data_IF_645442909164
#
_entry.id   IF_645442909164
#
_cell.length_a   1.000
_cell.length_b   1.000
_cell.length_c   1.000
_cell.angle_alpha   90.00
_cell.angle_beta   90.00
_cell.angle_gamma   90.00
#
_symmetry.space_group_name_H-M   'P 1'
#
loop_
_entity.id
_entity.type
_entity.pdbx_description
1 polymer ?
#
# COMPACT_ATOMS: atom_id res chain seq x y z
N UNK A 1 -23.97 -20.81 -54.06
CA UNK A 1 -23.97 -21.84 -52.87
C UNK A 1 -22.99 -21.12 -52.36
N UNK A 2 -21.38 -21.19 -52.53
CA UNK A 2 -19.86 -21.13 -52.13
C UNK A 2 -19.95 -20.02 -51.36
N UNK A 3 -20.33 -18.80 -51.52
CA UNK A 3 -20.99 -17.25 -51.13
C UNK A 3 -21.74 -17.57 -49.78
N UNK A 4 -22.46 -18.47 -49.45
CA UNK A 4 -23.49 -18.92 -48.73
C UNK A 4 -22.73 -19.12 -47.32
N UNK A 5 -21.66 -20.21 -47.72
CA UNK A 5 -21.13 -20.53 -46.61
C UNK A 5 -19.47 -20.26 -46.38
N UNK A 6 -19.27 -18.94 -46.81
CA UNK A 6 -18.30 -18.19 -46.36
C UNK A 6 -19.09 -17.25 -45.72
N UNK A 7 -19.99 -16.36 -45.88
CA UNK A 7 -20.99 -15.72 -45.07
C UNK A 7 -21.17 -16.51 -43.53
N UNK A 8 -21.46 -17.98 -43.58
CA UNK A 8 -21.86 -18.49 -42.46
C UNK A 8 -20.55 -18.94 -41.76
N UNK A 9 -19.38 -19.10 -42.88
CA UNK A 9 -18.40 -19.21 -41.52
C UNK A 9 -17.93 -17.80 -40.75
N UNK A 10 -17.75 -16.87 -41.71
CA UNK A 10 -17.37 -15.01 -41.23
C UNK A 10 -17.84 -15.45 -40.13
N UNK A 11 -19.67 -15.13 -39.98
CA UNK A 11 -20.34 -15.17 -38.70
C UNK A 11 -20.20 -16.01 -37.55
N UNK A 12 -20.01 -17.38 -38.28
CA UNK A 12 -19.46 -17.81 -36.56
C UNK A 12 -18.10 -17.60 -36.15
N UNK A 13 -17.35 -17.19 -37.04
CA UNK A 13 -16.14 -16.68 -36.47
C UNK A 13 -15.97 -15.37 -35.63
N UNK A 14 -16.86 -14.51 -36.40
CA UNK A 14 -17.00 -13.29 -35.81
C UNK A 14 -17.89 -13.40 -34.25
N UNK A 15 -18.76 -14.12 -34.23
CA UNK A 15 -19.70 -14.21 -33.16
C UNK A 15 -18.79 -14.92 -31.92
N UNK A 16 -17.93 -15.87 -32.04
CA UNK A 16 -16.50 -16.59 -31.33
C UNK A 16 -15.59 -15.46 -30.40
N UNK A 17 -15.07 -14.94 -31.64
CA UNK A 17 -14.16 -13.37 -31.38
C UNK A 17 -14.88 -12.91 -30.32
N UNK A 18 -16.16 -12.37 -31.38
CA UNK A 18 -17.00 -11.44 -29.87
C UNK A 18 -17.31 -11.54 -28.55
N UNK A 19 -17.42 -13.11 -28.39
CA UNK A 19 -17.71 -13.32 -26.71
C UNK A 19 -16.48 -13.86 -26.28
N UNK A 20 -15.66 -14.00 -26.72
CA UNK A 20 -14.24 -14.10 -26.53
C UNK A 20 -13.56 -12.73 -26.05
N UNK A 21 -14.01 -11.92 -26.35
CA UNK A 21 -13.68 -10.47 -26.35
C UNK A 21 -14.18 -9.96 -25.27
N UNK A 22 -15.48 -10.06 -24.98
CA UNK A 22 -16.83 -9.45 -24.29
C UNK A 22 -16.61 -10.11 -23.31
N UNK A 23 -16.00 -11.67 -22.52
CA UNK A 23 -15.34 -12.35 -21.74
C UNK A 23 -14.25 -12.00 -20.73
N UNK A 24 -13.42 -11.52 -21.75
CA UNK A 24 -11.86 -11.09 -21.31
C UNK A 24 -11.98 -9.44 -21.00
N UNK A 25 -12.95 -8.64 -21.82
CA UNK A 25 -13.26 -7.43 -21.04
C UNK A 25 -14.03 -7.11 -19.36
N UNK A 26 -14.94 -8.29 -19.63
CA UNK A 26 -15.42 -8.54 -18.49
C UNK A 26 -14.97 -8.82 -17.44
N UNK A 27 -13.64 -9.91 -17.47
CA UNK A 27 -12.77 -10.48 -16.54
C UNK A 27 -11.89 -9.17 -16.30
N UNK A 28 -11.66 -8.65 -17.04
CA UNK A 28 -10.78 -7.05 -16.60
C UNK A 28 -11.61 -6.27 -15.74
N UNK A 29 -12.77 -5.78 -15.79
CA UNK A 29 -13.45 -5.01 -15.48
C UNK A 29 -13.88 -5.80 -14.00
N UNK A 30 -14.31 -7.31 -13.75
CA UNK A 30 -14.20 -7.75 -12.43
C UNK A 30 -12.81 -7.42 -11.66
N UNK A 31 -11.88 -7.89 -12.25
CA UNK A 31 -10.32 -7.79 -11.67
C UNK A 31 -10.26 -6.24 -11.78
N UNK A 32 -10.47 -5.44 -12.05
CA UNK A 32 -10.72 -3.56 -11.71
C UNK A 32 -11.42 -3.50 -10.45
N UNK A 33 -12.68 -4.25 -10.41
CA UNK A 33 -13.61 -3.61 -8.92
C UNK A 33 -13.38 -4.76 -8.19
N UNK A 34 -12.46 -5.66 -8.02
CA UNK A 34 -11.75 -6.45 -7.50
C UNK A 34 -10.33 -5.68 -6.83
N UNK A 35 -10.42 -4.51 -7.11
CA UNK A 35 -9.41 -3.72 -6.15
C UNK A 35 -10.21 -3.71 -4.38
N UNK A 36 -9.38 -5.09 -3.90
CA UNK A 36 -9.58 -5.09 -2.08
C UNK A 36 -9.73 -4.32 -1.75
N UNK A 37 -10.46 -3.84 -0.77
CA UNK A 37 -10.46 -2.68 0.08
C UNK A 37 -9.22 -2.52 0.55
N UNK A 38 -8.94 -0.77 0.26
CA UNK A 38 -7.17 -0.88 0.57
C UNK A 38 -6.91 -1.48 1.86
N UNK A 39 -5.88 -1.78 2.32
CA UNK A 39 -5.82 -1.98 3.17
C UNK A 39 -6.12 -0.88 4.94
N UNK A 40 -6.53 -2.21 5.59
CA UNK A 40 -7.13 -0.78 6.32
C UNK A 40 -6.67 0.16 6.88
N UNK A 41 -5.46 0.53 6.85
CA UNK A 41 -4.20 1.69 7.08
C UNK A 41 -5.19 2.41 6.42
N UNK A 42 -6.00 2.60 4.90
CA UNK A 42 -6.23 3.85 3.87
C UNK A 42 -7.33 4.16 4.91
N UNK A 43 -8.31 3.66 5.62
CA UNK A 43 -9.48 4.22 6.30
C UNK A 43 -9.01 4.91 7.71
N UNK A 44 -8.01 4.77 8.17
CA UNK A 44 -7.97 5.26 9.42
C UNK A 44 -7.94 6.85 9.39
N UNK A 45 -8.36 7.20 10.27
CA UNK A 45 -8.42 8.39 10.92
C UNK A 45 -7.03 9.10 10.83
N UNK A 46 -6.55 10.20 10.48
CA UNK A 46 -5.24 10.98 10.53
C UNK A 46 -5.08 10.93 12.30
N UNK A 47 -5.84 11.34 13.15
CA UNK A 47 -5.51 10.79 14.44
C UNK A 47 -5.17 9.48 15.05
N UNK A 48 -6.14 8.51 14.52
CA UNK A 48 -5.77 7.14 14.81
C UNK A 48 -4.26 6.96 14.51
N UNK A 49 -3.80 7.15 13.04
CA UNK A 49 -2.43 6.67 12.39
C UNK A 49 -1.61 7.29 13.30
N UNK A 50 -1.60 8.63 13.97
CA UNK A 50 -0.49 9.28 14.81
C UNK A 50 -0.33 8.63 16.27
N UNK A 51 -1.72 8.26 16.83
CA UNK A 51 -1.60 7.07 17.71
C UNK A 51 -0.97 5.97 17.69
N UNK A 52 -1.15 5.48 16.39
CA UNK A 52 -0.52 3.58 16.00
C UNK A 52 1.71 4.47 15.73
N UNK A 53 1.57 5.90 15.03
CA UNK A 53 3.02 6.11 15.19
C UNK A 53 3.87 6.26 16.73
N UNK A 54 2.79 6.91 17.45
CA UNK A 54 3.38 6.90 18.32
C UNK A 54 3.68 5.78 19.41
N UNK A 55 2.77 4.63 19.62
CA UNK A 55 2.91 3.53 19.73
C UNK A 55 4.11 2.30 19.51
N UNK A 56 4.16 2.69 17.87
CA UNK A 56 5.17 2.12 17.54
C UNK A 56 6.27 2.51 17.69
N UNK A 57 6.72 3.77 17.61
CA UNK A 57 7.50 4.52 18.04
C UNK A 57 8.30 4.36 19.66
N UNK A 58 7.08 4.29 20.48
CA UNK A 58 7.40 4.31 21.93
C UNK A 58 7.97 2.98 22.23
N UNK A 59 7.99 1.83 21.44
CA UNK A 59 8.78 0.42 21.85
C UNK A 59 10.11 0.33 21.24
N UNK A 60 10.65 1.42 20.58
CA UNK A 60 12.10 1.87 20.28
C UNK A 60 12.85 2.02 21.52
N UNK A 61 13.43 0.75 21.84
CA UNK A 61 14.71 0.88 23.23
C UNK A 61 15.83 1.58 22.97
N UNK A 62 15.62 2.56 23.62
CA UNK A 62 16.80 4.01 23.73
C UNK A 62 18.19 3.20 24.05
N UNK A 63 18.68 2.30 24.82
CA UNK A 63 19.73 1.89 25.18
C UNK A 63 20.36 0.61 24.03
N UNK A 64 19.72 0.12 23.44
CA UNK A 64 20.24 -0.34 22.60
C UNK A 64 20.71 -0.10 21.77
N UNK A 65 20.19 1.39 21.21
CA UNK A 65 20.55 1.97 19.55
C UNK A 65 22.22 1.94 19.82
N UNK A 66 22.59 2.48 18.78
CA UNK A 66 23.76 2.53 18.38
C UNK A 66 24.62 4.00 19.21
N UNK A 67 25.54 4.62 19.56
CA UNK A 67 25.79 6.01 20.24
C UNK A 67 25.12 6.80 19.51
N UNK A 68 25.45 6.65 18.29
CA UNK A 68 25.38 8.00 16.65
C UNK A 68 24.06 7.97 17.01
N UNK A 69 23.22 6.79 16.95
CA UNK A 69 21.91 6.51 16.49
C UNK A 69 21.31 7.48 17.85
N UNK A 70 21.84 7.07 18.53
CA UNK A 70 20.84 7.10 19.96
C UNK A 70 20.99 9.20 20.78
N UNK A 71 21.59 9.79 20.36
CA UNK A 71 21.67 11.30 20.55
C UNK A 71 20.16 12.10 19.67
N UNK A 72 20.52 11.39 17.99
CA UNK A 72 19.25 11.67 17.45
C UNK A 72 18.14 11.56 17.99
N UNK A 73 17.88 9.57 18.23
CA UNK A 73 17.14 9.37 18.67
C UNK A 73 15.89 10.11 19.79
N UNK A 74 16.75 10.40 21.12
CA UNK A 74 16.29 11.17 22.06
C UNK A 74 15.83 12.82 21.63
N UNK A 75 16.47 13.15 20.74
CA UNK A 75 16.05 14.54 20.67
C UNK A 75 14.91 14.89 20.27
N UNK A 76 14.63 13.32 19.09
CA UNK A 76 13.31 12.98 18.30
C UNK A 76 12.07 12.64 19.38
N UNK A 77 12.81 11.32 20.09
CA UNK A 77 11.43 11.30 21.07
C UNK A 77 11.36 12.42 22.43
N UNK A 78 12.26 13.20 23.02
CA UNK A 78 12.15 14.53 23.62
C UNK A 78 11.07 15.90 22.81
N UNK A 79 11.02 16.03 21.23
CA UNK A 79 10.11 16.50 20.57
C UNK A 79 8.54 16.09 20.61
N UNK A 80 8.02 14.61 20.29
CA UNK A 80 7.14 13.44 20.04
C UNK A 80 6.62 13.83 21.72
N UNK A 81 7.05 13.40 22.24
CA UNK A 81 6.48 13.81 23.89
C UNK A 81 6.36 15.10 24.16
N UNK A 82 6.83 16.17 24.07
CA UNK A 82 6.46 17.42 24.53
C UNK A 82 5.38 17.95 23.78
N UNK A 83 5.21 18.13 21.45
CA UNK A 83 4.35 18.35 21.25
C UNK A 83 3.49 17.39 20.18
N UNK A 84 3.89 16.44 20.56
CA UNK A 84 2.99 15.42 19.73
C UNK A 84 3.94 15.75 17.80
N UNK A 85 3.33 13.98 17.35
CA UNK A 85 3.53 13.59 16.28
C UNK A 85 3.72 14.59 15.00
N UNK A 86 2.82 15.32 14.97
CA UNK A 86 3.16 16.56 14.14
C UNK A 86 3.92 17.60 14.30
N UNK A 87 4.30 17.70 14.92
CA UNK A 87 5.51 18.59 15.65
C UNK A 87 6.86 18.46 14.78
N UNK A 88 7.29 16.93 14.04
CA UNK A 88 8.09 16.53 13.83
C UNK A 88 7.59 16.78 12.19
N UNK A 89 8.67 16.93 11.51
CA UNK A 89 8.90 17.24 9.89
C UNK A 89 8.62 15.55 9.01
N UNK A 90 8.12 15.91 8.21
CA UNK A 90 8.07 14.85 7.47
C UNK A 90 9.42 13.66 7.53
N UNK A 91 10.56 14.51 7.58
CA UNK A 91 11.41 13.94 7.03
C UNK A 91 12.53 13.21 8.05
N UNK A 92 11.97 14.26 9.23
CA UNK A 92 12.67 13.44 10.19
C UNK A 92 11.94 12.36 10.89
N UNK A 93 10.47 12.10 10.49
CA UNK A 93 9.74 10.51 10.98
C UNK A 93 10.46 9.65 10.26
N UNK A 94 11.30 9.70 9.19
CA UNK A 94 11.87 8.49 7.98
C UNK A 94 12.45 7.67 9.33
N UNK A 95 13.42 8.66 10.52
CA UNK A 95 14.38 7.85 11.31
C UNK A 95 13.52 6.61 12.76
N UNK A 96 12.60 7.04 12.98
CA UNK A 96 12.02 6.31 13.57
C UNK A 96 11.32 5.38 12.98
N UNK A 97 10.75 5.47 11.77
CA UNK A 97 10.18 4.81 10.72
C UNK A 97 11.13 3.20 10.65
N UNK A 98 12.48 3.73 10.30
CA UNK A 98 13.28 2.91 9.50
C UNK A 98 13.51 2.49 10.85
N UNK A 99 13.80 2.43 11.76
CA UNK A 99 14.20 1.82 13.17
C UNK A 99 12.95 0.38 13.47
N UNK A 100 11.92 0.76 13.12
CA UNK A 100 10.69 -0.05 13.27
C UNK A 100 10.31 -0.84 12.17
N UNK A 101 10.87 -0.64 11.44
CA UNK A 101 10.87 -1.77 9.81
C UNK A 101 11.64 -3.11 10.32
N UNK A 102 10.98 -4.23 10.48
CA UNK A 102 11.84 -5.54 10.66
C UNK A 102 12.45 -5.50 9.41
N UNK A 103 14.06 -5.46 9.59
CA UNK A 103 14.63 -6.16 8.48
C UNK A 103 14.68 -7.44 8.19
N UNK A 104 13.79 -7.89 7.36
CA UNK A 104 14.36 -9.08 6.92
C UNK A 104 15.22 -9.49 6.68
N UNK A 105 16.42 -9.86 7.43
CA UNK A 105 17.82 -10.25 7.11
C UNK A 105 17.09 -12.01 6.48
N UNK A 106 17.47 -11.39 5.46
CA UNK A 106 17.78 -12.54 4.03
C UNK A 106 19.47 -13.24 4.80
#
# INVERSE_FOLDING_TARGET
>A
MILWIEAAVALVIGGVACRLWYRHWRARKIAAARRVEAPNSHYSSAGVRNQEDRERWGGITLPSLHPLNQEKAHRLFLVVDADGIHALPPRDRLFPDNMTIPRLST
#
